data_IF_594650102607
#
_entry.id   IF_594650102607
#
_cell.length_a   1.000
_cell.length_b   1.000
_cell.length_c   1.000
_cell.angle_alpha   90.00
_cell.angle_beta   90.00
_cell.angle_gamma   90.00
#
_symmetry.space_group_name_H-M   'P 1'
#
loop_
_entity.id
_entity.type
_entity.pdbx_description
1 polymer ?
#
# COMPACT_ATOMS: atom_id res chain seq x y z
N UNK A 1 -22.23 0.40 -39.94
CA UNK A 1 -21.91 1.38 -39.00
C UNK A 1 -22.09 1.42 -37.97
N UNK A 2 -20.43 1.06 -37.01
CA UNK A 2 -20.75 0.60 -35.52
C UNK A 2 -20.01 2.01 -34.91
N UNK A 3 -21.03 2.34 -33.45
CA UNK A 3 -20.53 3.60 -32.72
C UNK A 3 -21.00 3.04 -31.78
N UNK A 4 -20.15 2.40 -31.03
CA UNK A 4 -20.08 1.98 -29.59
C UNK A 4 -18.74 2.23 -28.98
N UNK A 5 -18.18 3.34 -28.77
CA UNK A 5 -16.65 4.44 -27.92
C UNK A 5 -16.75 5.51 -27.25
N UNK A 6 -17.63 6.28 -27.13
CA UNK A 6 -17.68 7.54 -26.47
C UNK A 6 -18.10 7.19 -24.65
N UNK A 7 -19.05 6.02 -24.35
CA UNK A 7 -19.38 6.30 -22.95
C UNK A 7 -18.17 6.20 -21.75
N UNK A 8 -17.37 4.91 -22.10
CA UNK A 8 -16.05 4.83 -21.07
C UNK A 8 -15.50 6.27 -20.80
N UNK A 9 -15.17 7.02 -21.99
CA UNK A 9 -13.73 7.66 -21.36
C UNK A 9 -14.51 9.32 -21.06
N UNK A 10 -15.87 9.63 -21.07
CA UNK A 10 -16.73 10.34 -20.41
C UNK A 10 -16.21 10.28 -18.84
N UNK A 11 -16.44 8.72 -17.97
CA UNK A 11 -16.41 8.72 -16.88
C UNK A 11 -14.82 8.75 -16.34
N UNK A 12 -14.17 8.18 -16.89
CA UNK A 12 -12.65 8.17 -16.58
C UNK A 12 -12.06 9.87 -16.18
N UNK A 13 -12.79 10.74 -17.52
CA UNK A 13 -12.07 11.74 -16.98
C UNK A 13 -13.29 12.78 -15.71
N UNK A 14 -14.34 12.10 -15.68
CA UNK A 14 -14.89 13.07 -14.43
C UNK A 14 -14.23 12.78 -12.88
N UNK A 15 -14.04 11.07 -13.16
CA UNK A 15 -13.12 10.90 -11.80
C UNK A 15 -11.30 11.66 -11.65
N UNK A 16 -10.90 11.72 -12.75
CA UNK A 16 -9.79 12.75 -12.96
C UNK A 16 -9.97 13.82 -11.81
N UNK A 17 -10.78 14.65 -12.27
CA UNK A 17 -11.26 16.02 -11.96
C UNK A 17 -11.68 15.93 -10.53
N UNK A 18 -12.14 15.00 -10.13
CA UNK A 18 -12.76 15.01 -8.36
C UNK A 18 -11.86 14.40 -7.11
N UNK A 19 -10.52 13.94 -7.79
CA UNK A 19 -9.28 13.49 -7.58
C UNK A 19 -7.99 14.96 -7.06
N UNK A 20 -8.33 15.90 -8.42
CA UNK A 20 -7.42 16.87 -7.83
C UNK A 20 -8.05 17.88 -6.84
N UNK A 21 -9.56 18.29 -7.47
CA UNK A 21 -10.14 19.28 -6.32
C UNK A 21 -10.07 18.68 -4.31
N UNK A 22 -10.44 17.45 -4.48
CA UNK A 22 -9.81 16.76 -3.19
C UNK A 22 -8.08 17.26 -2.68
N UNK A 23 -7.49 17.50 -2.95
CA UNK A 23 -5.98 17.17 -3.14
C UNK A 23 -5.91 18.93 -3.08
N UNK A 24 -6.10 19.73 -3.59
CA UNK A 24 -6.19 21.08 -3.21
C UNK A 24 -6.97 21.28 -1.59
N UNK A 25 -8.23 20.90 -1.97
CA UNK A 25 -9.42 20.93 -0.41
C UNK A 25 -8.06 20.91 0.64
N UNK A 26 -7.86 19.31 0.73
CA UNK A 26 -6.66 19.03 1.45
C UNK A 26 -5.25 20.28 1.79
N UNK A 27 -4.54 20.41 1.22
CA UNK A 27 -4.14 21.18 1.14
C UNK A 27 -4.03 22.68 1.58
N UNK A 28 -5.33 23.35 1.52
CA UNK A 28 -5.67 24.67 1.75
C UNK A 28 -6.23 24.44 3.69
N UNK A 29 -6.83 23.12 3.64
CA UNK A 29 -7.50 23.03 5.40
C UNK A 29 -6.31 22.53 5.48
N UNK A 30 -5.68 22.10 5.71
CA UNK A 30 -3.93 21.33 6.57
C UNK A 30 -2.75 22.86 6.59
N UNK A 31 -3.10 23.41 6.14
CA UNK A 31 -2.40 24.69 5.96
C UNK A 31 -2.42 25.76 7.11
N UNK A 32 -1.58 24.98 8.62
CA UNK A 32 -2.01 25.81 9.86
C UNK A 32 -2.02 27.02 10.04
N UNK A 33 -2.78 28.24 10.21
CA UNK A 33 -3.00 28.77 10.54
C UNK A 33 -1.78 29.21 12.06
N UNK A 34 -0.65 29.30 12.41
CA UNK A 34 -0.45 29.28 13.84
C UNK A 34 0.03 30.74 13.92
N UNK A 35 -1.12 30.85 14.91
CA UNK A 35 -0.62 32.09 15.56
C UNK A 35 -0.02 31.93 17.32
N UNK A 36 1.25 32.40 17.00
CA UNK A 36 2.03 32.29 17.97
C UNK A 36 1.91 33.16 18.97
N UNK A 37 1.27 32.66 20.44
CA UNK A 37 1.28 33.27 21.48
C UNK A 37 1.69 32.75 23.12
N UNK A 38 2.60 33.46 23.50
CA UNK A 38 3.77 33.24 24.41
C UNK A 38 2.94 32.40 25.53
N UNK A 39 3.45 31.03 26.04
CA UNK A 39 3.32 30.26 27.95
C UNK A 39 4.38 29.69 28.07
N UNK A 40 5.33 30.60 28.95
CA UNK A 40 6.28 29.74 29.80
C UNK A 40 5.36 29.15 30.54
N UNK A 41 6.02 27.97 30.57
CA UNK A 41 6.85 27.05 32.06
C UNK A 41 6.79 25.53 32.16
N UNK A 42 8.58 24.99 32.42
CA UNK A 42 8.99 24.22 32.55
C UNK A 42 8.74 22.72 33.04
N UNK A 43 9.27 21.47 32.52
CA UNK A 43 9.70 20.48 33.27
C UNK A 43 8.86 19.71 34.35
N UNK A 44 8.02 18.31 33.57
CA UNK A 44 8.13 17.66 34.39
C UNK A 44 8.25 16.38 33.33
N UNK A 45 8.69 15.57 33.53
CA UNK A 45 8.88 14.21 33.70
C UNK A 45 8.43 13.23 33.23
N UNK A 46 8.92 12.06 33.18
CA UNK A 46 8.48 10.86 32.58
C UNK A 46 8.16 10.89 30.79
N UNK A 47 8.95 10.97 29.62
CA UNK A 47 8.62 10.26 28.48
C UNK A 47 8.03 8.92 28.55
N UNK A 48 6.93 8.88 29.12
CA UNK A 48 5.98 8.10 28.69
C UNK A 48 5.57 8.33 27.30
N UNK A 49 6.41 7.56 26.44
CA UNK A 49 6.40 6.94 24.74
C UNK A 49 5.39 6.34 25.18
N UNK A 50 4.26 6.71 25.01
CA UNK A 50 2.99 6.64 24.31
C UNK A 50 3.38 6.14 22.95
N UNK A 51 4.62 5.28 22.73
CA UNK A 51 3.96 4.55 21.40
C UNK A 51 2.64 4.36 20.69
N UNK A 52 2.34 5.00 19.76
CA UNK A 52 1.14 4.91 19.28
C UNK A 52 1.06 3.61 19.01
N UNK A 53 -0.30 2.70 19.08
CA UNK A 53 -0.42 1.52 18.93
C UNK A 53 -0.43 1.40 17.33
N UNK A 54 0.19 1.46 16.74
CA UNK A 54 0.75 0.85 15.06
C UNK A 54 -0.23 -0.12 15.03
N UNK A 55 -1.64 -0.23 14.63
CA UNK A 55 -2.35 -0.88 14.03
C UNK A 55 -1.72 -1.40 13.18
N UNK A 56 -0.83 -2.31 13.34
CA UNK A 56 0.37 -2.86 13.13
C UNK A 56 -0.41 -3.80 11.47
N UNK A 57 -0.46 -3.48 10.39
CA UNK A 57 -1.34 -3.60 9.29
C UNK A 57 -0.33 -5.11 8.70
N UNK A 58 -0.76 -6.07 9.27
CA UNK A 58 -0.08 -7.22 9.01
C UNK A 58 0.14 -7.44 7.62
N UNK A 59 1.59 -7.25 7.03
CA UNK A 59 1.96 -7.30 5.79
C UNK A 59 2.37 -9.02 5.59
N UNK A 60 2.14 -9.95 4.68
CA UNK A 60 2.71 -10.67 3.91
C UNK A 60 3.65 -10.59 3.44
N UNK A 61 4.54 -11.03 3.58
CA UNK A 61 6.02 -10.72 2.34
C UNK A 61 6.20 -11.98 2.17
N UNK A 62 5.95 -11.71 0.55
CA UNK A 62 6.70 -12.34 -0.49
C UNK A 62 7.66 -11.61 -1.52
N UNK A 63 8.84 -12.92 -0.96
CA UNK A 63 10.15 -12.47 -2.15
C UNK A 63 9.81 -13.15 -3.44
N UNK A 64 10.07 -12.58 -4.43
CA UNK A 64 10.02 -13.02 -5.78
C UNK A 64 11.74 -13.42 -6.23
N UNK A 65 12.44 -14.21 -6.23
CA UNK A 65 13.52 -14.52 -6.52
C UNK A 65 13.64 -15.41 -7.84
N UNK A 66 13.89 -14.86 -9.07
CA UNK A 66 13.73 -14.94 -10.39
C UNK A 66 12.71 -15.44 -10.65
N UNK A 67 12.51 -16.59 -10.80
CA UNK A 67 11.00 -17.60 -11.14
C UNK A 67 9.88 -17.70 -10.08
N UNK A 68 10.59 -18.13 -8.80
CA UNK A 68 10.09 -18.77 -7.84
C UNK A 68 9.36 -17.53 -6.96
N UNK A 69 8.13 -18.46 -5.87
CA UNK A 69 7.68 -16.98 -5.07
C UNK A 69 8.00 -17.87 -3.21
N UNK A 70 8.64 -17.29 -2.73
CA UNK A 70 9.38 -17.19 -1.27
C UNK A 70 8.69 -16.96 -0.23
N UNK A 71 7.60 -17.45 0.49
CA UNK A 71 6.93 -17.01 1.32
C UNK A 71 7.30 -17.79 2.46
N UNK A 72 7.47 -17.58 3.88
CA UNK A 72 7.98 -17.92 5.12
C UNK A 72 9.48 -18.34 5.03
N UNK A 73 10.26 -18.17 3.93
CA UNK A 73 11.83 -18.16 3.71
C UNK A 73 11.29 -20.01 2.99
N UNK A 74 9.95 -20.34 2.74
CA UNK A 74 10.28 -21.52 1.70
C UNK A 74 9.71 -21.02 0.43
N UNK A 75 9.48 -22.09 -0.47
CA UNK A 75 9.20 -21.67 -1.77
C UNK A 75 7.66 -21.98 -1.65
N UNK A 76 7.20 -21.36 -2.73
CA UNK A 76 5.64 -21.42 -2.21
C UNK A 76 5.26 -21.36 -3.80
N UNK A 77 3.69 -21.25 -4.48
CA UNK A 77 2.98 -21.01 -5.44
C UNK A 77 2.19 -19.80 -5.06
N UNK A 78 1.76 -19.21 -6.31
CA UNK A 78 1.01 -18.10 -6.19
C UNK A 78 -0.45 -18.45 -5.48
N UNK A 79 -0.80 -19.59 -5.74
CA UNK A 79 -2.93 -19.84 -5.04
C UNK A 79 -2.78 -20.21 -3.69
N UNK A 80 -0.87 -20.62 -3.21
CA UNK A 80 -0.83 -20.46 -1.61
C UNK A 80 -0.56 -19.59 -1.03
N UNK A 81 -0.07 -18.54 -1.95
CA UNK A 81 -0.28 -17.16 -1.09
C UNK A 81 -1.18 -16.47 -0.99
N UNK A 82 -2.24 -16.77 -2.02
CA UNK A 82 -3.45 -16.48 -2.15
C UNK A 82 -4.42 -16.76 -1.59
N UNK A 83 -3.98 -18.19 -0.91
CA UNK A 83 -5.10 -18.88 0.04
C UNK A 83 -4.87 -18.40 1.33
N UNK A 84 -3.21 -18.37 1.73
CA UNK A 84 -2.76 -17.61 3.05
C UNK A 84 -3.81 -16.67 3.38
N UNK A 85 -3.66 -15.81 1.90
CA UNK A 85 -4.07 -14.47 1.88
C UNK A 85 -5.88 -14.15 2.68
N UNK A 86 -6.27 -15.65 2.04
CA UNK A 86 -7.93 -15.71 2.19
C UNK A 86 -8.39 -16.29 3.42
N UNK A 87 -7.46 -16.89 3.87
CA UNK A 87 -7.18 -17.75 5.25
C UNK A 87 -7.21 -16.31 6.66
N UNK A 88 -6.28 -15.68 6.50
CA UNK A 88 -5.90 -14.62 7.71
C UNK A 88 -6.25 -13.31 7.19
N UNK A 89 -8.00 -12.92 7.60
CA UNK A 89 -8.16 -11.63 7.39
C UNK A 89 -7.63 -10.40 7.76
N UNK A 90 -6.66 -10.75 9.00
CA UNK A 90 -5.76 -9.69 9.55
C UNK A 90 -4.25 -9.23 8.59
N UNK A 91 -4.32 -10.18 7.39
CA UNK A 91 -3.44 -9.69 6.46
C UNK A 91 -4.11 -8.84 5.54
N UNK A 92 -3.47 -7.25 5.40
CA UNK A 92 -3.79 -6.06 5.14
C UNK A 92 -3.27 -5.86 3.21
N UNK A 93 -2.10 -6.62 3.15
CA UNK A 93 -1.47 -6.41 1.73
C UNK A 93 -0.77 -6.99 1.59
N UNK A 94 -0.06 -7.93 0.33
CA UNK A 94 1.30 -8.35 0.13
C UNK A 94 2.33 -7.26 -0.15
N UNK A 95 3.02 -7.71 0.86
CA UNK A 95 4.81 -6.53 0.13
C UNK A 95 5.45 -7.94 -1.00
N UNK A 96 5.60 -6.94 -1.68
CA UNK A 96 6.60 -8.12 -2.52
C UNK A 96 7.75 -7.57 -2.55
N UNK A 97 8.53 -8.28 -2.19
CA UNK A 97 10.08 -8.47 -2.67
C UNK A 97 10.86 -8.59 -3.26
N UNK A 98 11.26 -7.69 -4.08
CA UNK A 98 12.45 -8.08 -5.32
C UNK A 98 13.76 -8.41 -5.26
N UNK A 99 13.56 -9.95 -5.12
CA UNK A 99 15.59 -10.40 -5.27
C UNK A 99 15.62 -10.68 -6.17
N UNK A 100 16.07 -10.23 -7.62
CA UNK A 100 16.00 -10.95 -8.86
C UNK A 100 14.79 -11.51 -9.46
N UNK A 101 13.67 -10.61 -9.28
CA UNK A 101 12.13 -11.17 -9.75
C UNK A 101 12.86 -10.97 -11.00
N UNK A 102 11.33 -12.04 -12.27
CA UNK A 102 11.71 -11.84 -13.50
C UNK A 102 10.18 -11.27 -13.58
N UNK A 103 10.16 -10.43 -14.91
CA UNK A 103 9.04 -9.86 -14.97
C UNK A 103 7.86 -10.55 -15.44
N UNK A 104 8.35 -11.75 -15.61
CA UNK A 104 6.94 -12.76 -16.08
C UNK A 104 6.60 -13.01 -14.13
N UNK A 105 7.36 -13.40 -13.27
CA UNK A 105 7.12 -14.25 -12.33
C UNK A 105 6.27 -12.84 -11.82
N UNK A 106 6.86 -10.90 -11.30
CA UNK A 106 6.29 -10.37 -11.15
C UNK A 106 4.46 -9.89 -11.43
N UNK A 107 5.18 -10.32 -12.66
CA UNK A 107 3.23 -10.01 -13.11
C UNK A 107 2.24 -10.66 -13.10
N UNK A 108 2.70 -12.15 -13.01
CA UNK A 108 1.85 -13.41 -12.80
C UNK A 108 1.47 -13.33 -11.05
N UNK A 109 2.06 -12.74 -10.00
CA UNK A 109 2.12 -12.62 -8.99
C UNK A 109 0.57 -11.67 -8.73
N UNK A 110 1.60 -10.20 -9.15
CA UNK A 110 0.44 -9.21 -9.37
C UNK A 110 -0.83 -8.75 -10.04
N UNK A 111 -1.30 -9.76 -11.42
CA UNK A 111 -2.50 -10.25 -11.86
C UNK A 111 -3.58 -10.99 -10.72
N UNK A 112 -2.81 -11.96 -10.15
CA UNK A 112 -3.27 -13.06 -9.10
C UNK A 112 -3.66 -11.98 -8.17
N UNK A 113 -3.24 -11.24 -7.63
CA UNK A 113 -3.43 -10.75 -6.55
C UNK A 113 -4.91 -9.68 -7.32
N UNK A 114 -4.49 -8.59 -8.23
CA UNK A 114 -5.76 -7.78 -9.13
C UNK A 114 -6.77 -8.62 -9.02
N UNK A 115 -7.03 -9.88 -9.94
CA UNK A 115 -8.33 -10.42 -9.87
C UNK A 115 -8.32 -11.00 -8.78
N UNK A 116 -8.20 -11.13 -7.78
CA UNK A 116 -8.69 -11.41 -6.32
C UNK A 116 -9.06 -10.07 -5.57
N UNK A 117 -8.66 -8.89 -5.59
CA UNK A 117 -8.59 -7.46 -5.56
C UNK A 117 -7.93 -7.44 -4.13
N UNK A 118 -7.00 -8.22 -4.10
CA UNK A 118 -6.29 -7.99 -3.23
C UNK A 118 -4.99 -6.87 -2.95
N UNK A 119 -5.00 -6.12 -2.23
CA UNK A 119 -4.01 -4.88 -2.25
C UNK A 119 -2.30 -5.57 -1.87
N UNK A 120 -1.56 -5.38 -2.98
CA UNK A 120 -0.16 -5.06 -3.20
C UNK A 120 0.60 -4.06 -2.87
N UNK A 121 1.82 -4.08 -2.06
CA UNK A 121 2.94 -2.79 -2.10
C UNK A 121 4.68 -3.56 -2.46
N UNK A 122 5.10 -2.75 -3.74
CA UNK A 122 6.36 -2.99 -3.47
C UNK A 122 6.98 -3.16 -2.80
N UNK A 123 7.53 -3.74 -1.90
CA UNK A 123 8.53 -3.93 -0.71
C UNK A 123 9.91 -3.35 -1.16
N UNK A 124 10.31 -2.38 -1.45
CA UNK A 124 12.28 -2.31 -1.32
C UNK A 124 12.16 -3.36 0.28
N UNK A 125 12.87 -4.81 -0.31
CA UNK A 125 13.93 -4.58 0.99
C UNK A 125 14.27 -3.84 1.65
N UNK A 126 13.86 -3.59 2.81
CA UNK A 126 14.54 -2.70 3.82
C UNK A 126 16.08 -2.59 3.62
N UNK A 127 16.88 -1.35 3.10
CA UNK A 127 17.60 -0.80 3.54
C UNK A 127 17.92 -0.68 4.80
N UNK A 128 18.09 -1.21 6.08
CA UNK A 128 17.88 -0.56 7.02
C UNK A 128 19.61 -0.16 6.86
N UNK A 129 19.54 1.45 6.85
CA UNK A 129 20.84 2.11 7.30
C UNK A 129 21.09 2.66 8.61
#
# INVERSE_FOLDING_TARGET
>A
MNRKGSAVIGIIVVLAVAAVVAIGVYYLTHRGSGTGDKGLVPSVEASASIAPETEQLEYMEVTIDGNDYIYNNEKTDIEAIIAAMEEHDEIAAVRIADRNASQKAYRELTAALDEKSIKYIEGDAESEK
#
